data_IF_825459745288
#
_entry.id   IF_825459745288
#
_cell.length_a   1.000
_cell.length_b   1.000
_cell.length_c   1.000
_cell.angle_alpha   90.00
_cell.angle_beta   90.00
_cell.angle_gamma   90.00
#
_symmetry.space_group_name_H-M   'P 1'
#
loop_
_entity.id
_entity.type
_entity.pdbx_description
1 polymer ?
#
# COMPACT_ATOMS: atom_id res chain seq x y z
N UNK A 1 -44.09 -40.88 1.06
CA UNK A 1 -42.98 -41.18 1.33
C UNK A 1 -41.76 -40.24 1.91
N UNK A 2 -41.40 -40.58 3.04
CA UNK A 2 -40.93 -41.88 3.60
C UNK A 2 -39.01 -41.55 3.97
N UNK A 3 -38.53 -41.08 4.90
CA UNK A 3 -37.56 -41.80 5.38
C UNK A 3 -36.95 -41.56 6.89
N UNK A 4 -37.51 -42.26 7.33
CA UNK A 4 -36.85 -42.16 8.91
C UNK A 4 -35.16 -42.29 9.20
N UNK A 5 -34.80 -41.23 9.71
CA UNK A 5 -32.94 -41.43 10.56
C UNK A 5 -33.14 -42.31 11.42
N UNK A 6 -31.92 -43.42 11.31
CA UNK A 6 -31.63 -44.47 12.11
C UNK A 6 -30.05 -43.60 12.78
N UNK A 7 -29.76 -43.96 13.67
CA UNK A 7 -28.64 -43.49 14.26
C UNK A 7 -27.32 -44.61 14.24
N UNK A 8 -26.20 -44.42 13.99
CA UNK A 8 -25.31 -45.76 14.09
C UNK A 8 -23.94 -44.92 14.64
N UNK A 9 -23.67 -46.22 15.66
CA UNK A 9 -23.15 -45.91 16.94
C UNK A 9 -21.23 -45.71 16.36
N UNK A 10 -20.19 -44.60 17.49
CA UNK A 10 -19.01 -44.92 17.30
C UNK A 10 -18.82 -46.24 18.43
N UNK A 11 -17.71 -47.15 17.36
CA UNK A 11 -16.88 -48.03 17.98
C UNK A 11 -15.54 -46.79 18.12
N UNK A 12 -14.93 -47.03 19.68
CA UNK A 12 -13.66 -46.55 19.77
C UNK A 12 -12.66 -47.75 19.80
N UNK A 13 -11.70 -47.78 19.26
CA UNK A 13 -10.72 -48.28 19.28
C UNK A 13 -9.29 -47.36 19.64
N UNK A 14 -8.92 -47.63 20.94
CA UNK A 14 -7.92 -47.42 21.67
C UNK A 14 -6.55 -47.94 20.79
N UNK A 15 -5.46 -47.78 20.76
CA UNK A 15 -4.29 -48.18 20.02
C UNK A 15 -2.90 -47.38 20.59
N UNK A 16 -2.04 -47.93 21.52
CA UNK A 16 -1.15 -46.52 21.96
C UNK A 16 0.58 -46.49 21.74
N UNK A 17 -0.19 -47.38 20.15
CA UNK A 17 1.51 -47.40 20.04
C UNK A 17 1.89 -46.65 18.39
N UNK A 18 1.06 -45.91 17.63
CA UNK A 18 1.04 -44.67 16.97
C UNK A 18 1.67 -43.19 17.77
N UNK A 19 1.48 -43.19 18.83
CA UNK A 19 1.69 -41.73 19.48
C UNK A 19 2.97 -41.81 19.67
N UNK A 20 3.82 -42.95 20.41
CA UNK A 20 5.13 -43.48 20.41
C UNK A 20 6.02 -42.97 19.27
N UNK A 21 5.48 -43.10 18.07
CA UNK A 21 5.97 -43.46 16.83
C UNK A 21 6.74 -41.88 16.64
N UNK A 22 5.68 -41.11 16.56
CA UNK A 22 5.37 -39.81 16.23
C UNK A 22 6.22 -38.42 17.07
N UNK A 23 6.09 -39.23 18.46
CA UNK A 23 7.49 -38.89 19.59
C UNK A 23 8.49 -38.59 19.61
N UNK A 24 9.01 -39.74 18.82
CA UNK A 24 10.33 -40.04 18.41
C UNK A 24 11.14 -39.14 17.61
N UNK A 25 10.27 -39.10 16.25
CA UNK A 25 10.32 -38.28 14.68
C UNK A 25 10.66 -36.96 15.03
N UNK A 26 9.23 -36.44 15.96
CA UNK A 26 9.56 -35.02 16.26
C UNK A 26 10.79 -34.37 17.45
N UNK A 27 11.18 -35.09 18.24
CA UNK A 27 12.31 -35.04 18.72
C UNK A 27 13.28 -35.32 18.02
N UNK A 28 13.85 -35.73 17.12
CA UNK A 28 15.07 -36.07 16.24
C UNK A 28 15.27 -34.49 15.17
N UNK A 29 13.68 -34.11 14.53
CA UNK A 29 13.45 -32.58 13.69
C UNK A 29 13.77 -31.80 14.44
N UNK A 30 13.24 -31.73 15.64
CA UNK A 30 13.31 -30.17 16.45
C UNK A 30 14.85 -29.90 16.94
N UNK A 31 16.12 -31.29 17.34
CA UNK A 31 17.00 -31.42 17.71
C UNK A 31 18.19 -31.02 16.81
N UNK A 32 18.05 -30.99 15.31
CA UNK A 32 18.65 -30.62 14.38
C UNK A 32 18.65 -29.54 13.49
N UNK A 33 17.40 -29.03 13.97
CA UNK A 33 17.50 -27.21 13.79
C UNK A 33 17.57 -26.96 14.77
N UNK A 34 17.51 -27.12 15.86
CA UNK A 34 18.32 -26.21 16.93
C UNK A 34 20.05 -26.03 16.44
N UNK A 35 20.26 -27.66 16.57
CA UNK A 35 22.37 -26.92 15.83
C UNK A 35 22.10 -26.15 14.88
N UNK A 36 21.44 -26.16 13.56
CA UNK A 36 21.89 -25.41 12.81
C UNK A 36 21.83 -24.15 12.85
N UNK A 37 20.26 -23.55 13.80
CA UNK A 37 20.35 -22.29 13.91
C UNK A 37 21.38 -21.38 15.27
N UNK A 38 21.47 -22.29 15.86
CA UNK A 38 23.35 -22.43 16.70
C UNK A 38 24.16 -21.60 16.06
N UNK A 39 24.48 -22.92 14.99
CA UNK A 39 25.50 -22.46 13.49
C UNK A 39 25.72 -21.01 12.91
N UNK A 40 24.48 -20.99 12.73
CA UNK A 40 23.61 -19.72 11.64
C UNK A 40 24.13 -18.81 12.60
N UNK A 41 23.41 -18.63 13.40
CA UNK A 41 23.75 -17.59 14.63
C UNK A 41 25.22 -17.27 15.01
N UNK A 42 26.31 -18.23 14.90
CA UNK A 42 27.31 -18.03 15.25
C UNK A 42 28.29 -17.52 14.37
N UNK A 43 28.19 -17.94 12.86
CA UNK A 43 28.61 -17.29 11.89
C UNK A 43 28.19 -15.87 11.46
N UNK A 44 27.04 -15.77 11.72
CA UNK A 44 26.27 -14.40 11.66
C UNK A 44 26.84 -13.15 12.83
N UNK A 45 27.47 -13.46 13.96
CA UNK A 45 27.87 -12.95 15.09
C UNK A 45 29.55 -12.58 14.53
N UNK A 46 30.03 -14.01 13.92
CA UNK A 46 31.77 -13.75 13.54
C UNK A 46 31.95 -12.37 12.58
N UNK A 47 30.75 -13.20 11.53
CA UNK A 47 31.04 -11.80 10.42
C UNK A 47 30.53 -10.35 10.72
N UNK A 48 29.89 -10.19 11.63
CA UNK A 48 29.71 -8.45 12.24
C UNK A 48 31.00 -8.29 13.22
N UNK A 49 31.01 -9.23 13.88
CA UNK A 49 32.59 -8.40 14.63
C UNK A 49 33.33 -8.49 13.93
N UNK A 50 33.82 -9.10 12.31
CA UNK A 50 34.67 -9.12 11.51
C UNK A 50 34.91 -7.65 10.93
N UNK A 51 33.49 -6.75 10.77
CA UNK A 51 33.22 -5.65 9.93
C UNK A 51 32.81 -4.93 11.27
N UNK A 52 32.65 -4.63 12.01
CA UNK A 52 32.80 -3.85 13.39
C UNK A 52 34.67 -3.60 13.07
N UNK A 53 35.33 -4.55 13.33
CA UNK A 53 37.04 -4.24 13.53
C UNK A 53 37.49 -3.67 12.44
N UNK A 54 37.18 -4.43 11.04
CA UNK A 54 37.08 -3.35 9.83
C UNK A 54 36.90 -1.83 9.90
N UNK A 55 35.86 -1.35 10.16
CA UNK A 55 35.62 -0.36 10.42
C UNK A 55 35.96 0.72 11.23
N UNK A 56 36.35 0.08 12.76
CA UNK A 56 37.23 0.39 13.26
C UNK A 56 38.58 0.94 13.30
N UNK A 57 39.02 0.16 12.66
CA UNK A 57 40.54 0.00 11.92
C UNK A 57 40.72 1.40 10.83
N UNK A 58 39.65 1.48 10.11
CA UNK A 58 39.65 2.53 9.00
C UNK A 58 38.97 4.04 9.72
N UNK A 59 38.44 3.89 10.23
CA UNK A 59 37.97 5.37 11.55
C UNK A 59 39.36 5.74 11.97
N UNK A 60 40.47 4.56 13.02
CA UNK A 60 41.45 4.66 13.86
C UNK A 60 42.58 5.07 12.78
N UNK A 61 42.46 4.81 11.18
CA UNK A 61 43.62 5.38 10.28
C UNK A 61 43.28 6.69 10.01
N UNK A 62 41.82 7.00 9.33
CA UNK A 62 41.05 8.58 9.23
C UNK A 62 41.52 9.52 10.46
N UNK A 63 41.24 9.24 11.10
CA UNK A 63 41.62 9.99 12.85
C UNK A 63 43.55 10.76 12.74
N UNK A 64 44.29 9.26 12.42
CA UNK A 64 45.52 9.47 12.62
C UNK A 64 46.32 10.32 11.67
N UNK A 65 45.47 10.50 10.05
CA UNK A 65 45.64 11.08 9.23
C UNK A 65 45.19 12.24 9.29
N UNK A 66 44.03 12.92 9.81
CA UNK A 66 43.77 14.10 10.44
C UNK A 66 44.79 14.81 11.63
N UNK A 67 45.02 14.00 12.36
CA UNK A 67 45.86 14.61 13.58
C UNK A 67 47.11 15.06 13.21
N UNK A 68 48.11 14.38 11.89
CA UNK A 68 48.76 14.42 11.26
C UNK A 68 49.04 15.63 10.17
N UNK A 69 48.20 16.01 9.77
CA UNK A 69 47.47 17.20 8.79
C UNK A 69 47.49 18.27 9.60
N UNK A 70 46.47 18.32 10.93
CA UNK A 70 46.81 19.36 11.70
C UNK A 70 47.76 19.81 12.44
N UNK A 71 48.81 18.97 12.84
CA UNK A 71 50.53 19.06 13.18
C UNK A 71 50.72 19.87 11.89
N UNK A 72 50.81 19.34 11.08
CA UNK A 72 51.50 19.89 9.60
C UNK A 72 51.61 21.14 9.72
N UNK A 73 50.01 21.84 9.63
CA UNK A 73 49.16 23.10 9.81
C UNK A 73 49.81 23.58 10.42
N UNK A 74 49.75 23.37 11.76
CA UNK A 74 49.99 24.30 13.13
C UNK A 74 51.64 24.37 13.99
N UNK A 75 51.81 23.34 12.78
CA UNK A 75 53.96 23.70 12.69
C UNK A 75 54.50 25.00 11.84
N UNK A 76 53.01 25.39 10.68
CA UNK A 76 53.97 26.45 10.28
C UNK A 76 53.32 28.01 10.69
N UNK A 77 52.59 27.83 11.61
CA UNK A 77 52.19 29.09 12.33
C UNK A 77 52.38 29.72 14.39
N UNK A 78 53.28 30.33 13.89
CA UNK A 78 53.52 30.86 15.24
C UNK A 78 54.51 32.39 14.80
N UNK A 79 54.45 33.02 14.96
CA UNK A 79 54.14 33.88 17.04
C UNK A 79 52.57 34.52 16.53
N UNK A 80 52.08 34.61 18.07
CA UNK A 80 51.41 35.22 18.60
C UNK A 80 50.36 35.09 20.02
N UNK A 81 51.19 35.12 20.76
CA UNK A 81 50.59 34.42 22.06
C UNK A 81 49.33 35.75 22.61
N UNK A 82 48.66 35.21 22.56
CA UNK A 82 47.71 36.71 23.72
C UNK A 82 46.77 36.22 23.56
N UNK A 83 45.89 35.30 22.99
CA UNK A 83 43.97 34.71 23.59
C UNK A 83 44.02 33.68 23.24
N UNK A 84 44.70 32.89 23.12
CA UNK A 84 44.07 31.51 23.15
C UNK A 84 44.57 30.49 24.70
N UNK A 85 44.91 31.34 25.68
CA UNK A 85 44.48 30.67 27.22
C UNK A 85 43.10 30.56 27.51
N UNK A 86 42.21 31.54 27.24
CA UNK A 86 41.25 31.15 27.19
C UNK A 86 40.09 30.52 26.68
N UNK A 87 40.13 29.92 25.65
CA UNK A 87 39.70 28.81 24.79
C UNK A 87 40.15 27.28 24.78
N UNK A 88 41.59 27.22 25.65
CA UNK A 88 41.75 26.26 25.94
C UNK A 88 41.21 25.62 26.93
N UNK A 89 40.76 26.20 28.14
CA UNK A 89 40.36 26.22 29.22
C UNK A 89 38.69 25.60 29.29
N UNK A 90 38.33 26.33 28.17
CA UNK A 90 37.05 26.25 27.88
C UNK A 90 36.62 24.77 27.25
N UNK A 91 37.69 24.08 26.30
CA UNK A 91 37.63 22.82 25.95
C UNK A 91 38.28 21.67 26.72
N UNK A 92 39.04 22.18 27.67
CA UNK A 92 39.44 21.05 29.01
C UNK A 92 38.25 20.64 29.67
N UNK A 93 37.08 21.40 29.87
CA UNK A 93 36.13 21.03 30.63
C UNK A 93 34.76 19.83 29.80
N UNK A 94 34.81 20.39 28.50
CA UNK A 94 34.40 19.65 27.36
C UNK A 94 34.59 17.97 27.28
N UNK A 95 36.25 17.96 27.54
CA UNK A 95 36.82 16.42 26.99
C UNK A 95 36.85 15.37 28.67
N UNK A 96 36.48 16.46 29.74
CA UNK A 96 36.61 15.74 31.14
C UNK A 96 35.15 14.83 30.91
N UNK A 97 33.80 15.46 30.38
CA UNK A 97 32.53 14.53 30.38
C UNK A 97 32.48 13.35 29.23
N UNK A 98 33.22 13.28 28.36
CA UNK A 98 33.39 11.96 27.30
C UNK A 98 34.49 11.47 27.57
N UNK A 99 35.02 11.49 28.89
CA UNK A 99 36.03 10.73 29.15
C UNK A 99 35.49 9.76 30.60
N UNK A 100 34.98 10.76 31.27
CA UNK A 100 34.06 10.12 32.34
C UNK A 100 32.89 8.90 31.84
N UNK A 101 32.46 8.97 30.89
CA UNK A 101 31.06 8.27 30.19
C UNK A 101 31.51 6.73 29.71
N UNK A 102 32.93 7.32 29.03
CA UNK A 102 33.90 6.04 28.30
C UNK A 102 34.25 5.24 29.48
N UNK A 103 34.49 5.70 30.53
CA UNK A 103 35.12 4.76 31.76
C UNK A 103 33.94 4.06 32.44
N UNK A 104 32.86 4.57 32.44
CA UNK A 104 31.62 4.11 33.16
C UNK A 104 30.67 2.85 32.08
N UNK A 105 31.34 2.87 31.05
CA UNK A 105 30.76 1.58 29.93
C UNK A 105 32.05 0.75 30.30
N UNK A 106 32.95 0.09 31.23
CA UNK A 106 33.75 -0.55 31.63
C UNK A 106 32.94 -1.90 32.30
N UNK A 107 31.95 -1.06 33.15
CA UNK A 107 31.44 -1.86 34.31
C UNK A 107 30.00 -2.53 33.96
N UNK A 108 29.70 -3.64 33.70
CA UNK A 108 28.73 -3.97 32.71
C UNK A 108 26.91 -3.98 33.59
N UNK A 109 26.32 -4.36 32.77
CA UNK A 109 25.10 -4.74 33.13
C UNK A 109 23.60 -3.96 32.87
N UNK A 110 24.14 -2.21 33.40
CA UNK A 110 23.07 -1.41 33.48
C UNK A 110 22.69 -0.89 32.23
N UNK A 111 23.88 -0.03 31.08
CA UNK A 111 23.86 0.22 29.94
C UNK A 111 23.25 -0.66 28.77
N UNK A 112 23.56 -1.64 28.75
CA UNK A 112 22.50 -2.67 27.79
C UNK A 112 21.14 -2.84 28.04
N UNK A 113 20.51 -2.71 29.36
CA UNK A 113 19.09 -2.44 29.37
C UNK A 113 18.63 -1.08 28.91
N UNK A 114 19.66 -0.02 29.33
CA UNK A 114 19.08 1.20 29.29
C UNK A 114 19.60 1.54 27.85
N UNK A 115 19.88 0.96 26.77
CA UNK A 115 21.03 0.85 25.13
C UNK A 115 19.11 0.02 24.45
N UNK A 116 18.95 -0.82 25.28
CA UNK A 116 17.82 -1.70 24.76
C UNK A 116 16.43 -1.28 24.97
N UNK A 117 16.28 -0.41 25.62
CA UNK A 117 15.13 0.47 26.23
C UNK A 117 14.83 1.87 25.06
N UNK A 118 16.30 2.69 25.03
CA UNK A 118 16.28 3.23 24.14
C UNK A 118 16.21 2.74 22.55
N UNK A 119 16.89 1.44 22.24
CA UNK A 119 16.75 1.28 20.80
C UNK A 119 15.53 0.59 20.50
N UNK A 120 14.32 0.46 21.79
CA UNK A 120 12.92 -0.31 21.34
C UNK A 120 12.26 0.77 21.35
N UNK A 121 12.38 2.28 22.47
CA UNK A 121 11.66 3.02 21.93
C UNK A 121 11.89 4.04 21.01
N UNK A 122 13.08 3.78 19.95
CA UNK A 122 12.69 4.68 18.92
C UNK A 122 12.70 3.86 17.66
N UNK A 123 12.63 2.04 17.87
CA UNK A 123 11.15 1.21 17.19
C UNK A 123 10.35 1.70 17.46
N UNK A 124 10.02 1.81 18.68
CA UNK A 124 8.46 2.41 18.83
C UNK A 124 7.62 3.62 18.59
N UNK A 125 8.55 4.36 18.87
CA UNK A 125 8.78 5.58 18.11
C UNK A 125 9.00 5.66 16.56
N UNK A 126 9.49 5.10 15.96
CA UNK A 126 9.51 4.60 14.45
C UNK A 126 8.48 4.08 14.19
N UNK A 127 7.85 3.06 14.82
CA UNK A 127 6.61 2.47 14.39
C UNK A 127 5.49 3.15 14.52
N UNK A 128 5.51 3.82 15.69
CA UNK A 128 4.37 4.93 16.12
C UNK A 128 4.26 6.07 14.33
N UNK A 129 5.58 6.52 14.34
CA UNK A 129 5.46 7.70 13.59
C UNK A 129 4.82 6.38 11.90
N UNK A 130 5.37 5.20 12.03
CA UNK A 130 4.89 4.45 10.59
C UNK A 130 3.04 4.25 10.69
N UNK A 131 2.92 4.05 11.65
CA UNK A 131 1.61 4.02 11.76
C UNK A 131 0.57 5.22 12.38
N UNK A 132 0.73 6.36 12.04
CA UNK A 132 -0.16 7.27 11.92
C UNK A 132 -1.03 7.31 10.59
N UNK A 133 -0.75 6.24 9.63
CA UNK A 133 -1.41 5.67 8.37
C UNK A 133 -1.94 4.46 8.62
N UNK A 134 -2.65 4.83 8.99
CA UNK A 134 -4.13 3.91 8.97
C UNK A 134 -5.29 5.10 7.83
N UNK A 135 -4.59 4.56 6.38
CA UNK A 135 -5.54 5.91 5.72
C UNK A 135 -6.12 4.77 4.68
N UNK A 136 -7.22 4.48 5.04
CA UNK A 136 -8.38 4.54 4.10
C UNK A 136 -8.87 5.76 4.17
N UNK A 137 -7.80 6.10 2.92
CA UNK A 137 -8.24 7.15 1.70
C UNK A 137 -9.28 8.55 2.12
N UNK A 138 -9.87 8.83 3.23
CA UNK A 138 -9.98 9.85 4.08
C UNK A 138 -9.13 10.61 4.61
N UNK A 139 -8.31 11.95 3.73
CA UNK A 139 -7.74 13.16 3.92
C UNK A 139 -8.08 13.43 5.41
N UNK A 140 -9.50 13.03 5.94
CA UNK A 140 -10.64 13.44 6.89
C UNK A 140 -9.88 12.16 8.40
N UNK A 141 -9.15 11.70 9.33
CA UNK A 141 -8.94 10.39 9.92
C UNK A 141 -9.79 10.77 11.02
N UNK A 142 -10.27 11.75 11.32
CA UNK A 142 -11.29 12.01 12.80
C UNK A 142 -12.70 11.82 12.79
N UNK A 143 -13.15 11.32 11.46
CA UNK A 143 -14.82 11.77 11.20
C UNK A 143 -15.60 12.60 11.61
N UNK A 144 -15.11 13.66 11.66
CA UNK A 144 -16.05 14.87 12.15
C UNK A 144 -15.90 15.90 11.52
N UNK A 145 -16.62 16.57 11.27
CA UNK A 145 -16.53 17.95 10.39
C UNK A 145 -16.20 19.30 10.98
N UNK A 146 -15.19 19.87 10.41
CA UNK A 146 -14.95 21.19 11.08
C UNK A 146 -14.92 21.94 10.22
N UNK A 147 -15.69 23.30 10.13
CA UNK A 147 -15.81 24.48 9.32
C UNK A 147 -14.37 24.97 8.62
N UNK A 148 -14.29 24.73 7.33
CA UNK A 148 -13.16 25.32 6.74
C UNK A 148 -13.81 26.86 5.93
N UNK A 149 -13.40 27.41 5.97
CA UNK A 149 -12.79 28.75 4.37
C UNK A 149 -13.91 28.17 3.07
N UNK A 150 -13.39 26.52 2.45
CA UNK A 150 -13.52 26.36 1.93
C UNK A 150 -15.03 25.34 1.63
N UNK A 151 -15.17 24.48 3.09
CA UNK A 151 -15.75 23.59 3.61
C UNK A 151 -16.50 23.60 4.77
N UNK A 152 -18.03 24.66 4.43
CA UNK A 152 -18.94 24.25 5.35
C UNK A 152 -20.71 24.32 5.31
N UNK A 153 -21.72 24.63 5.53
CA UNK A 153 -22.74 24.46 5.67
C UNK A 153 -22.74 25.68 4.21
N UNK A 154 -22.67 26.66 4.50
CA UNK A 154 -22.83 27.69 3.25
C UNK A 154 -22.04 27.41 1.82
N UNK A 155 -20.93 26.57 1.67
CA UNK A 155 -20.57 25.94 0.63
C UNK A 155 -21.95 25.73 -0.64
N UNK A 156 -21.10 26.65 -1.74
CA UNK A 156 -22.55 26.41 -2.41
C UNK A 156 -22.32 25.35 -3.92
N UNK A 157 -23.38 24.68 -3.41
CA UNK A 157 -23.37 23.37 -4.21
C UNK A 157 -24.46 23.54 -5.51
N UNK A 158 -24.58 23.10 -6.47
CA UNK A 158 -25.99 22.58 -7.43
C UNK A 158 -25.54 21.90 -8.22
N UNK A 159 -26.45 21.03 -8.34
CA UNK A 159 -26.31 20.23 -10.19
C UNK A 159 -26.14 20.76 -11.12
N UNK A 160 -25.46 20.46 -12.08
CA UNK A 160 -25.73 21.30 -13.31
C UNK A 160 -27.01 20.62 -13.91
N UNK A 161 -27.64 20.82 -15.02
CA UNK A 161 -29.08 20.35 -15.20
C UNK A 161 -28.98 18.83 -15.92
N UNK A 162 -27.28 18.99 -16.65
CA UNK A 162 -26.76 17.76 -17.68
C UNK A 162 -26.68 16.53 -16.31
N UNK A 163 -25.87 16.67 -15.40
CA UNK A 163 -25.97 15.77 -14.23
C UNK A 163 -27.25 15.83 -12.96
N UNK A 164 -28.37 16.50 -13.45
CA UNK A 164 -29.61 16.03 -12.36
C UNK A 164 -30.79 15.52 -13.58
N UNK A 165 -30.12 15.51 -14.67
CA UNK A 165 -30.80 14.58 -15.53
C UNK A 165 -30.58 13.11 -15.26
N UNK A 166 -29.20 12.74 -15.14
CA UNK A 166 -28.64 11.70 -14.89
C UNK A 166 -28.91 10.97 -13.16
N UNK A 167 -29.23 12.28 -12.55
CA UNK A 167 -29.73 12.02 -10.91
C UNK A 167 -31.24 11.56 -10.93
N UNK A 168 -31.59 11.91 -11.45
CA UNK A 168 -33.43 11.53 -11.92
C UNK A 168 -33.24 10.29 -12.97
N UNK A 169 -32.23 9.63 -13.78
CA UNK A 169 -32.29 8.35 -14.59
C UNK A 169 -31.60 7.09 -13.40
N UNK A 170 -31.16 7.48 -12.33
CA UNK A 170 -30.64 6.99 -11.08
C UNK A 170 -31.66 7.01 -10.66
N UNK A 171 -32.06 7.66 -9.86
CA UNK A 171 -33.55 7.63 -8.86
C UNK A 171 -34.75 6.82 -9.52
N UNK A 172 -34.78 6.79 -10.61
CA UNK A 172 -36.00 5.65 -11.62
C UNK A 172 -35.67 4.57 -11.51
N UNK A 173 -34.82 4.16 -11.71
CA UNK A 173 -33.84 2.68 -11.07
C UNK A 173 -34.68 1.95 -10.00
N UNK A 174 -35.16 2.65 -8.77
CA UNK A 174 -35.69 2.66 -7.80
C UNK A 174 -37.06 2.84 -7.13
N UNK A 175 -37.55 1.58 -6.71
CA UNK A 175 -39.23 1.91 -6.51
C UNK A 175 -39.19 3.49 -5.80
N UNK A 176 -40.37 4.34 -5.93
CA UNK A 176 -40.63 5.79 -5.41
C UNK A 176 -40.62 5.93 -3.52
N UNK A 177 -40.83 4.75 -3.42
CA UNK A 177 -40.60 4.95 -1.74
C UNK A 177 -39.36 4.95 -1.04
N UNK A 178 -38.64 4.50 -2.19
CA UNK A 178 -37.18 3.61 -1.48
C UNK A 178 -35.88 4.88 -1.87
N UNK A 179 -36.22 5.60 -2.70
CA UNK A 179 -35.48 6.26 -2.65
C UNK A 179 -33.68 6.54 -2.24
N UNK A 180 -33.83 6.88 -1.50
CA UNK A 180 -32.63 6.59 -0.09
C UNK A 180 -31.42 5.69 -0.88
N UNK A 181 -32.03 4.17 -1.89
CA UNK A 181 -31.37 3.45 -2.62
C UNK A 181 -30.54 3.93 -3.35
N UNK A 182 -30.68 5.28 -3.77
CA UNK A 182 -29.80 6.28 -5.01
C UNK A 182 -28.73 6.98 -4.74
N UNK A 183 -28.34 7.21 -2.96
CA UNK A 183 -27.69 7.79 -2.60
C UNK A 183 -26.27 7.41 -2.60
N UNK A 184 -25.62 6.09 -2.94
CA UNK A 184 -24.06 5.50 -3.26
C UNK A 184 -24.39 6.31 -4.51
N UNK A 185 -25.00 6.36 -5.88
CA UNK A 185 -24.57 6.82 -7.01
C UNK A 185 -24.74 8.07 -6.97
N UNK A 186 -25.91 9.10 -6.41
CA UNK A 186 -25.71 10.15 -6.49
C UNK A 186 -24.58 11.02 -5.42
N UNK A 187 -24.17 10.26 -4.88
CA UNK A 187 -22.46 10.72 -4.10
C UNK A 187 -21.83 10.77 -5.20
N UNK A 188 -22.04 9.62 -5.87
CA UNK A 188 -20.69 9.39 -6.43
C UNK A 188 -20.75 10.26 -7.96
N UNK A 189 -21.65 10.93 -7.87
CA UNK A 189 -21.73 12.06 -9.44
C UNK A 189 -21.83 13.20 -8.76
N UNK A 190 -22.04 13.49 -7.48
CA UNK A 190 -21.85 14.39 -6.92
C UNK A 190 -20.16 15.13 -6.52
N UNK A 191 -19.40 14.31 -6.01
CA UNK A 191 -18.13 13.69 -6.10
C UNK A 191 -17.44 13.85 -7.34
N UNK A 192 -17.78 13.80 -8.53
CA UNK A 192 -17.43 13.62 -9.68
C UNK A 192 -17.69 14.93 -10.40
N UNK A 193 -18.44 15.63 -9.99
CA UNK A 193 -19.12 17.10 -10.40
C UNK A 193 -18.15 17.64 -9.39
N UNK A 194 -17.85 17.66 -8.31
CA UNK A 194 -17.08 18.50 -7.55
C UNK A 194 -15.71 18.33 -7.62
N UNK A 195 -15.31 17.93 -8.67
CA UNK A 195 -13.93 17.90 -9.01
C UNK A 195 -12.89 16.78 -7.75
N UNK A 196 -13.85 15.38 -7.53
CA UNK A 196 -13.13 14.68 -6.79
C UNK A 196 -13.69 14.31 -5.33
N UNK A 197 -13.65 15.38 -5.17
CA UNK A 197 -14.31 15.58 -3.25
C UNK A 197 -15.79 15.76 -2.71
N UNK A 198 -16.46 15.69 -1.95
CA UNK A 198 -17.36 15.97 -1.59
C UNK A 198 -17.70 17.05 0.02
N UNK A 199 -17.86 18.25 -0.38
CA UNK A 199 -18.25 19.34 0.50
C UNK A 199 -19.21 18.93 1.15
N UNK A 200 -19.67 19.57 2.81
CA UNK A 200 -20.59 19.66 3.45
C UNK A 200 -22.08 19.99 2.39
N UNK A 201 -21.78 21.34 1.92
CA UNK A 201 -23.10 21.47 1.08
C UNK A 201 -23.31 20.58 0.03
N UNK A 202 -22.43 20.03 -0.75
CA UNK A 202 -22.69 19.12 -1.29
C UNK A 202 -23.22 18.05 -1.21
N UNK A 203 -23.11 17.38 0.22
CA UNK A 203 -23.83 16.72 1.18
C UNK A 203 -25.52 16.64 1.19
N UNK A 204 -25.43 18.00 1.70
CA UNK A 204 -26.57 18.28 2.25
C UNK A 204 -27.44 18.50 0.61
N UNK A 205 -27.02 19.25 -0.47
CA UNK A 205 -27.38 19.03 -1.49
C UNK A 205 -27.89 17.60 -1.95
N UNK A 206 -27.55 16.54 -1.63
CA UNK A 206 -27.65 15.38 -2.12
C UNK A 206 -28.98 14.89 -1.01
N UNK A 207 -29.09 15.22 0.09
CA UNK A 207 -30.27 14.70 1.09
C UNK A 207 -31.50 15.39 0.68
N UNK A 208 -31.13 16.87 0.06
CA UNK A 208 -32.49 17.47 0.38
C UNK A 208 -32.96 16.77 -1.48
N UNK A 209 -32.15 16.91 -2.32
CA UNK A 209 -32.75 15.68 -3.58
C UNK A 209 -33.25 14.41 -3.18
N UNK A 210 -32.48 13.72 -2.21
CA UNK A 210 -33.06 12.11 -1.93
C UNK A 210 -34.34 12.26 -0.99
N UNK A 211 -34.32 13.57 -0.34
CA UNK A 211 -35.64 13.89 0.79
C UNK A 211 -35.19 13.24 2.26
N UNK A 212 -34.27 13.24 2.17
CA UNK A 212 -33.73 12.23 3.91
C UNK A 212 -32.97 12.97 4.00
N UNK A 213 -33.10 12.54 5.71
CA UNK A 213 -32.30 13.17 6.75
C UNK A 213 -30.33 13.02 6.11
N UNK A 214 -29.98 14.57 6.11
CA UNK A 214 -28.61 14.78 6.20
C UNK A 214 -27.73 13.86 6.95
N UNK A 215 -27.88 13.65 7.94
CA UNK A 215 -27.38 12.54 8.90
C UNK A 215 -26.32 11.17 8.25
N UNK A 216 -27.65 10.94 7.29
CA UNK A 216 -27.53 9.36 6.84
C UNK A 216 -27.04 9.69 5.39
N UNK A 217 -27.29 10.67 4.89
CA UNK A 217 -25.49 11.15 3.81
C UNK A 217 -24.18 11.06 4.74
N UNK A 218 -24.06 11.90 5.47
CA UNK A 218 -22.78 11.73 6.32
C UNK A 218 -22.04 10.16 6.95
N UNK A 219 -23.14 9.55 7.61
CA UNK A 219 -22.95 8.04 7.59
C UNK A 219 -22.25 7.32 6.63
N UNK A 220 -22.95 7.52 5.10
CA UNK A 220 -22.35 6.71 4.04
C UNK A 220 -21.37 7.53 3.39
N UNK A 221 -21.34 8.90 3.19
CA UNK A 221 -20.01 9.38 3.05
C UNK A 221 -18.58 9.05 3.85
N UNK A 222 -19.01 8.66 5.13
CA UNK A 222 -17.82 8.79 5.91
C UNK A 222 -17.34 6.98 6.03
N UNK A 223 -18.41 6.30 5.93
CA UNK A 223 -17.96 4.90 5.63
C UNK A 223 -17.47 4.36 4.50
N UNK A 224 -18.13 4.71 3.36
CA UNK A 224 -17.39 4.19 2.03
C UNK A 224 -16.15 4.98 1.99
N UNK A 225 -15.05 4.17 1.51
CA UNK A 225 -13.46 5.09 1.42
C UNK A 225 -13.14 5.91 0.06
N UNK A 226 -14.07 5.32 -0.85
CA UNK A 226 -14.52 6.05 -2.23
C UNK A 226 -14.92 7.40 -2.07
N UNK A 227 -15.57 7.89 -0.93
CA UNK A 227 -15.88 9.18 -1.16
C UNK A 227 -14.62 9.94 0.13
N UNK A 228 -14.37 11.00 -1.17
CA UNK A 228 -13.54 12.02 -0.89
C UNK A 228 -14.08 13.20 0.09
N UNK A 229 -13.62 13.24 1.49
CA UNK A 229 -14.38 14.34 2.22
C UNK A 229 -13.20 15.38 2.18
N UNK A 230 -12.07 15.75 2.02
CA UNK A 230 -11.23 16.68 1.41
C UNK A 230 -11.22 16.63 -0.04
N UNK A 231 -10.40 17.60 -0.18
CA UNK A 231 -9.96 18.30 -1.52
C UNK A 231 -8.76 17.04 -1.94
N UNK A 232 -8.81 16.22 -3.27
CA UNK A 232 -8.01 16.03 -3.90
C UNK A 232 -7.24 16.57 -5.19
N UNK A 233 -6.23 16.26 -5.49
CA UNK A 233 -5.71 16.86 -6.73
C UNK A 233 -6.55 15.83 -7.59
N UNK A 234 -6.30 16.50 -9.21
CA UNK A 234 -6.90 16.16 -10.57
C UNK A 234 -6.75 14.85 -10.49
N UNK A 235 -5.86 14.35 -10.63
CA UNK A 235 -5.83 12.69 -10.53
C UNK A 235 -5.69 11.93 -8.73
N UNK A 236 -6.37 11.39 -8.69
CA UNK A 236 -6.04 10.70 -7.57
C UNK A 236 -5.70 8.93 -7.75
N UNK A 237 -4.37 8.69 -7.36
CA UNK A 237 -3.75 7.47 -7.50
C UNK A 237 -3.78 6.83 -6.41
N UNK A 238 -4.26 5.72 -6.40
CA UNK A 238 -4.63 4.74 -5.14
C UNK A 238 -3.81 3.49 -5.62
N UNK A 239 -2.70 3.37 -4.92
CA UNK A 239 -1.75 1.70 -4.42
C UNK A 239 -2.44 0.88 -4.28
N UNK A 240 -2.24 0.12 -4.38
CA UNK A 240 -3.09 -1.67 -3.35
C UNK A 240 -2.01 -2.41 -2.64
N UNK A 241 -2.13 -1.79 -1.19
CA UNK A 241 -1.86 -2.19 -0.11
C UNK A 241 -1.40 -3.69 0.17
N UNK A 242 -2.95 -4.43 -0.35
CA UNK A 242 -2.68 -5.72 0.32
C UNK A 242 -1.96 -7.13 -0.16
N UNK A 243 -1.90 -7.95 1.13
CA UNK A 243 -0.80 -9.23 0.52
C UNK A 243 -0.50 -9.29 -0.46
N UNK A 244 -1.42 -9.94 -1.67
CA UNK A 244 -0.93 -10.19 -3.29
C UNK A 244 -0.09 -9.40 -3.85
N UNK A 245 -0.49 -7.68 -3.78
CA UNK A 245 0.06 -7.23 -4.15
C UNK A 245 1.30 -6.62 -3.45
N UNK A 246 1.37 -6.78 -2.13
CA UNK A 246 2.60 -6.39 -1.29
C UNK A 246 3.82 -7.68 -1.57
N UNK A 247 3.45 -9.15 -1.69
CA UNK A 247 3.93 -10.13 -2.20
C UNK A 247 4.72 -10.14 -3.63
N UNK A 248 3.89 -9.18 -4.56
CA UNK A 248 4.82 -9.03 -6.06
C UNK A 248 5.55 -7.45 -5.97
N UNK A 249 5.78 -6.85 -4.74
CA UNK A 249 6.25 -5.95 -4.68
C UNK A 249 5.44 -4.22 -4.77
N UNK A 250 4.42 -4.08 -4.37
CA UNK A 250 3.84 -3.03 -4.50
C UNK A 250 4.35 -1.70 -3.33
N UNK A 251 5.01 -2.13 -2.55
CA UNK A 251 5.80 -1.23 -1.88
C UNK A 251 6.95 -0.82 -2.38
N UNK A 252 7.61 -1.16 -3.63
CA UNK A 252 8.16 -0.75 -4.57
C UNK A 252 7.67 0.97 -5.61
N UNK A 253 6.45 -0.01 -5.63
CA UNK A 253 5.63 1.45 -6.60
C UNK A 253 5.14 2.25 -5.69
N UNK A 254 5.17 2.11 -4.47
CA UNK A 254 4.39 3.56 -3.76
C UNK A 254 5.53 4.65 -3.38
N UNK A 255 6.73 3.56 -2.77
CA UNK A 255 8.03 4.35 -2.32
C UNK A 255 8.46 5.16 -3.94
N UNK A 256 8.89 4.23 -4.92
CA UNK A 256 8.60 5.18 -6.21
C UNK A 256 7.70 6.36 -6.66
N UNK A 257 6.69 6.61 -6.15
CA UNK A 257 5.97 7.42 -6.47
C UNK A 257 5.98 8.58 -5.49
N UNK A 258 6.08 8.10 -4.06
CA UNK A 258 6.72 8.75 -3.10
C UNK A 258 7.90 9.31 -3.07
N UNK A 259 8.78 9.02 -3.73
CA UNK A 259 10.33 9.62 -4.05
C UNK A 259 10.20 10.75 -5.36
N UNK A 260 9.06 10.63 -6.72
CA UNK A 260 8.87 11.13 -7.89
C UNK A 260 8.17 12.28 -7.64
N UNK A 261 6.99 12.02 -6.87
CA UNK A 261 5.98 13.26 -6.74
C UNK A 261 6.31 14.02 -5.74
N UNK A 262 7.72 13.93 -4.48
CA UNK A 262 8.31 14.41 -3.54
C UNK A 262 6.86 14.43 -2.57
N UNK A 263 5.97 13.74 -2.27
CA UNK A 263 4.65 13.98 -1.22
C UNK A 263 4.72 12.52 -0.61
N UNK A 264 4.26 12.37 0.54
CA UNK A 264 3.80 11.50 1.45
C UNK A 264 2.28 11.20 0.85
N UNK A 265 2.42 9.82 1.49
CA UNK A 265 0.72 8.78 1.08
C UNK A 265 -0.23 9.58 2.16
N UNK A 266 -1.43 10.17 1.26
CA UNK A 266 -2.26 11.12 1.73
C UNK A 266 -1.99 12.64 1.44
N UNK A 267 -0.91 12.59 1.03
CA UNK A 267 -0.71 13.89 0.78
C UNK A 267 -1.08 14.14 -1.18
N UNK A 268 -1.47 15.96 -1.23
CA UNK A 268 -1.27 16.52 -2.79
C UNK A 268 -0.49 16.65 -3.33
N UNK A 269 0.09 17.08 -4.13
CA UNK A 269 1.09 17.79 -5.09
C UNK A 269 0.87 19.38 -5.02
N UNK A 270 2.23 20.08 -4.96
CA UNK A 270 1.50 21.55 -4.62
C UNK A 270 1.26 22.46 -5.86
N UNK A 271 1.11 21.47 -7.32
CA UNK A 271 0.47 21.79 -7.95
C UNK A 271 -1.29 21.48 -8.46
N UNK A 272 -1.35 20.71 -7.21
CA UNK A 272 -3.39 19.91 -7.50
C UNK A 272 -3.19 19.41 -8.16
N UNK A 273 -1.99 18.85 -8.89
CA UNK A 273 -2.60 17.90 -10.10
C UNK A 273 -2.95 16.28 -9.27
N UNK A 274 -1.86 15.51 -8.21
CA UNK A 274 -1.91 14.27 -7.90
C UNK A 274 -2.39 14.30 -6.55
N UNK A 275 -2.69 13.20 -5.84
CA UNK A 275 -2.79 12.81 -4.70
C UNK A 275 -2.93 11.64 -4.75
N UNK A 276 -2.15 10.99 -3.75
CA UNK A 276 -1.46 9.78 -3.54
C UNK A 276 -1.85 8.91 -2.53
N UNK A 277 -2.64 7.84 -2.76
CA UNK A 277 -3.72 7.40 -1.37
C UNK A 277 -3.21 5.89 -1.42
N UNK A 278 -3.16 5.05 -0.37
CA UNK A 278 -3.10 3.36 -0.55
C UNK A 278 -4.28 2.90 -0.39
N UNK A 279 -5.00 2.48 -0.84
CA UNK A 279 -5.85 1.32 -1.07
C UNK A 279 -6.03 -0.27 -0.77
N UNK A 280 -6.93 -0.88 -0.19
CA UNK A 280 -7.53 -2.17 -0.24
C UNK A 280 -6.92 -3.07 -1.47
N UNK A 281 -7.62 -4.48 -1.40
CA UNK A 281 -8.17 -5.17 -2.67
C UNK A 281 -8.78 -4.62 -3.57
N UNK A 282 -8.09 -4.22 -4.88
CA UNK A 282 -9.00 -3.69 -5.71
C UNK A 282 -9.56 -4.78 -7.04
N UNK A 283 -9.09 -5.91 -6.45
CA UNK A 283 -9.62 -6.98 -7.43
C UNK A 283 -8.66 -7.94 -8.69
N UNK A 284 -7.82 -6.61 -8.66
CA UNK A 284 -6.73 -7.13 -10.00
C UNK A 284 -5.54 -7.87 -9.01
N UNK A 285 -5.62 -9.23 -8.69
CA UNK A 285 -5.00 -10.20 -8.02
C UNK A 285 -3.87 -10.78 -8.80
N UNK A 286 -4.42 -11.31 -9.67
CA UNK A 286 -3.68 -11.61 -11.09
C UNK A 286 -2.86 -11.06 -11.37
N UNK A 287 -2.85 -9.49 -11.72
CA UNK A 287 -1.75 -9.09 -12.36
C UNK A 287 -1.75 -7.84 -11.51
N UNK A 288 -0.62 -8.66 -9.91
CA UNK A 288 -0.17 -7.88 -9.19
C UNK A 288 1.15 -7.24 -9.83
N UNK A 289 1.66 -6.15 -8.93
CA UNK A 289 1.07 -5.10 -8.36
C UNK A 289 0.49 -4.07 -9.11
N UNK A 290 -0.73 -3.10 -8.92
CA UNK A 290 -1.59 -2.35 -9.63
C UNK A 290 -1.71 -1.22 -8.88
N UNK A 291 -2.15 -0.16 -9.83
CA UNK A 291 -2.60 0.72 -9.19
C UNK A 291 -4.09 1.94 -9.56
N UNK A 292 -4.57 1.97 -8.66
CA UNK A 292 -5.91 2.90 -9.72
C UNK A 292 -5.76 4.35 -9.65
N UNK A 293 -6.35 4.96 -10.83
CA UNK A 293 -6.34 6.24 -10.95
C UNK A 293 -7.64 6.96 -11.19
N UNK A 294 -8.24 7.97 -10.03
CA UNK A 294 -9.27 8.43 -10.60
C UNK A 294 -8.89 9.63 -11.26
N UNK A 295 -9.23 10.32 -12.86
CA UNK A 295 -9.19 11.03 -13.25
C UNK A 295 -10.15 11.98 -12.90
N UNK A 296 -10.36 13.12 -12.55
CA UNK A 296 -11.42 14.29 -12.13
C UNK A 296 -11.08 15.52 -12.79
N UNK A 297 -10.35 15.41 -13.44
CA UNK A 297 -9.76 17.01 -14.31
C UNK A 297 -11.39 17.38 -14.94
N UNK A 298 -11.83 16.49 -15.88
CA UNK A 298 -13.43 16.58 -17.19
C UNK A 298 -14.66 16.39 -16.27
N UNK A 299 -14.37 16.54 -14.78
CA UNK A 299 -16.09 16.37 -13.83
C UNK A 299 -16.47 15.13 -14.27
N UNK A 300 -18.11 15.01 -14.73
CA UNK A 300 -19.27 13.87 -14.56
C UNK A 300 -18.80 13.28 -16.01
N UNK A 301 -18.44 14.32 -17.20
CA UNK A 301 -18.70 13.76 -18.31
C UNK A 301 -17.69 12.98 -18.91
N UNK A 302 -16.42 13.05 -18.07
CA UNK A 302 -14.94 12.73 -18.40
C UNK A 302 -14.57 11.50 -17.43
N UNK A 303 -15.20 11.81 -16.39
CA UNK A 303 -14.57 11.04 -15.21
C UNK A 303 -13.77 9.23 -15.65
N UNK A 304 -12.95 9.16 -15.37
CA UNK A 304 -12.33 7.70 -15.51
C UNK A 304 -11.86 7.09 -14.18
N UNK A 305 -12.21 6.07 -13.99
CA UNK A 305 -11.48 4.97 -12.60
C UNK A 305 -10.54 4.22 -13.35
N UNK A 306 -9.67 4.10 -14.26
CA UNK A 306 -8.51 3.64 -14.81
C UNK A 306 -7.74 2.26 -13.77
N UNK A 307 -7.33 1.34 -14.06
CA UNK A 307 -7.13 0.40 -13.48
C UNK A 307 -5.33 0.38 -14.69
N UNK A 308 -4.41 0.59 -13.60
CA UNK A 308 -2.91 0.03 -14.45
C UNK A 308 -2.25 -1.12 -13.67
N UNK A 309 -2.46 -1.87 -14.42
CA UNK A 309 -1.67 -3.40 -13.75
C UNK A 309 -0.62 -3.50 -14.25
N UNK A 310 -0.04 -5.00 -14.02
CA UNK A 310 1.45 -5.80 -13.76
C UNK A 310 2.76 -4.72 -13.71
N UNK A 311 1.89 -3.61 -12.86
CA UNK A 311 3.08 -2.28 -12.81
C UNK A 311 4.65 -2.71 -12.00
N UNK A 312 5.73 -2.07 -12.95
CA UNK A 312 6.96 -1.99 -12.40
C UNK A 312 7.11 -0.44 -11.87
N UNK A 313 8.39 -0.09 -11.15
CA UNK A 313 8.40 1.19 -10.63
C UNK A 313 8.62 2.05 -11.45
N UNK A 314 9.17 1.39 -12.51
CA UNK A 314 9.63 2.37 -14.17
C UNK A 314 8.23 3.01 -15.07
N UNK A 315 7.40 1.55 -14.99
CA UNK A 315 6.15 1.64 -16.10
C UNK A 315 5.57 3.04 -14.93
N UNK A 316 4.78 2.62 -13.49
CA UNK A 316 4.24 3.92 -13.05
C UNK A 316 4.89 5.27 -12.96
N UNK A 317 6.14 5.65 -12.97
CA UNK A 317 6.57 6.91 -13.12
C UNK A 317 5.84 7.26 -14.72
N UNK A 318 6.57 5.94 -15.70
CA UNK A 318 6.07 6.78 -16.99
C UNK A 318 4.51 7.34 -16.94
N UNK A 319 3.88 5.99 -16.53
CA UNK A 319 2.14 6.56 -16.35
C UNK A 319 2.08 7.94 -15.58
N UNK A 320 2.66 8.70 -14.52
CA UNK A 320 2.03 9.71 -14.46
C UNK A 320 2.25 10.82 -14.98
N UNK A 321 3.98 10.53 -15.52
CA UNK A 321 4.56 11.65 -16.76
C UNK A 321 3.41 11.67 -17.77
N UNK A 322 3.02 11.08 -18.33
CA UNK A 322 1.50 10.83 -19.33
C UNK A 322 0.83 11.39 -19.08
N UNK A 323 -0.08 10.84 -17.65
CA UNK A 323 -1.08 12.03 -17.39
C UNK A 323 -0.49 13.13 -16.49
N UNK A 324 0.34 13.45 -16.12
CA UNK A 324 0.77 15.11 -15.96
C UNK A 324 0.94 15.79 -17.25
N UNK A 325 0.91 15.07 -18.38
CA UNK A 325 1.27 15.65 -20.28
C UNK A 325 -0.59 16.13 -20.51
N UNK A 326 -1.50 15.29 -20.13
CA UNK A 326 -2.93 15.02 -20.61
C UNK A 326 -3.01 13.84 -21.36
N UNK A 327 -1.69 13.17 -21.82
CA UNK A 327 -1.92 11.85 -21.97
C UNK A 327 -2.90 11.23 -21.77
N UNK A 328 -3.75 9.99 -22.32
CA UNK A 328 -4.35 8.99 -21.53
C UNK A 328 -3.71 7.79 -21.71
N UNK A 329 -3.02 7.29 -20.69
CA UNK A 329 -1.84 5.73 -20.49
C UNK A 329 -2.91 4.63 -21.55
N UNK A 330 -2.23 3.17 -21.74
CA UNK A 330 -2.83 2.37 -22.03
C UNK A 330 -3.50 1.59 -20.12
N UNK A 331 -5.20 1.33 -20.60
CA UNK A 331 -5.86 1.11 -19.37
C UNK A 331 -5.41 -0.65 -19.26
N UNK A 332 -5.55 -1.13 -18.20
CA UNK A 332 -4.91 -2.89 -17.81
C UNK A 332 -3.57 -2.94 -17.92
N UNK A 333 -3.50 -4.17 -17.79
CA UNK A 333 -1.84 -4.48 -17.80
C UNK A 333 -0.84 -3.74 -18.65
N UNK A 334 0.17 -3.39 -18.24
CA UNK A 334 1.33 -2.82 -19.33
C UNK A 334 2.18 -3.78 -20.03
N UNK A 335 2.04 -4.74 -19.33
CA UNK A 335 2.58 -6.12 -20.11
C UNK A 335 1.93 -7.41 -21.19
N UNK A 336 1.08 -7.54 -20.74
CA UNK A 336 0.39 -8.65 -21.29
C UNK A 336 -1.35 -7.62 -21.84
N UNK A 337 -2.00 -8.86 -22.02
CA UNK A 337 -3.41 -8.17 -22.89
C UNK A 337 -4.18 -8.07 -21.80
N UNK A 338 -4.90 -8.68 -21.07
CA UNK A 338 -5.85 -8.61 -19.96
C UNK A 338 -4.93 -9.87 -18.70
N UNK A 339 -5.78 -10.82 -18.51
CA UNK A 339 -5.41 -11.69 -17.55
C UNK A 339 -4.97 -12.78 -17.75
N UNK A 340 -3.96 -12.83 -18.86
CA UNK A 340 -3.84 -14.48 -18.97
C UNK A 340 -2.35 -14.49 -18.28
N UNK A 341 -2.02 -16.20 -18.56
CA UNK A 341 -0.75 -16.62 -17.83
C UNK A 341 0.59 -15.81 -18.16
N UNK A 342 0.55 -14.82 -18.97
CA UNK A 342 1.76 -14.46 -20.23
C UNK A 342 3.00 -13.54 -19.38
N UNK A 343 2.97 -13.92 -17.69
CA UNK A 343 4.37 -13.25 -16.96
C UNK A 343 3.65 -12.67 -15.53
N UNK A 344 4.17 -12.25 -15.20
CA UNK A 344 4.24 -11.87 -13.55
C UNK A 344 5.39 -11.03 -13.20
N UNK A 345 5.22 -9.93 -12.07
CA UNK A 345 6.16 -9.23 -11.99
C UNK A 345 7.26 -9.66 -10.60
N UNK A 346 8.11 -10.30 -10.79
CA UNK A 346 8.84 -10.60 -9.74
C UNK A 346 10.10 -9.23 -9.54
N UNK A 347 10.50 -9.14 -8.19
CA UNK A 347 11.53 -7.99 -8.00
C UNK A 347 11.71 -6.95 -7.92
N UNK A 348 10.22 -6.16 -8.61
CA UNK A 348 9.49 -5.39 -9.71
C UNK A 348 10.22 -5.09 -10.99
N UNK A 349 10.47 -6.00 -11.56
CA UNK A 349 10.72 -6.19 -12.62
C UNK A 349 9.24 -7.62 -13.73
N UNK A 350 9.24 -7.51 -14.98
CA UNK A 350 8.46 -7.98 -15.54
C UNK A 350 9.29 -9.32 -16.01
N UNK A 351 8.78 -10.08 -16.10
CA UNK A 351 9.15 -11.85 -15.89
C UNK A 351 8.14 -12.44 -17.18
N UNK A 352 8.77 -12.75 -18.10
CA UNK A 352 7.45 -13.54 -19.25
C UNK A 352 7.34 -14.86 -19.04
N UNK A 353 6.10 -15.22 -19.01
CA UNK A 353 5.71 -16.62 -19.31
C UNK A 353 5.11 -17.21 -20.44
N UNK A 354 5.13 -18.72 -20.82
CA UNK A 354 4.57 -19.05 -22.07
C UNK A 354 3.16 -18.68 -21.93
N UNK A 355 2.61 -17.94 -23.24
CA UNK A 355 1.38 -17.37 -23.50
C UNK A 355 0.05 -18.36 -22.88
N UNK A 356 -0.83 -18.25 -23.74
CA UNK A 356 -2.48 -18.90 -23.18
C UNK A 356 -2.22 -20.29 -23.11
N UNK A 357 -2.34 -21.13 -22.06
CA UNK A 357 -2.29 -22.27 -21.37
C UNK A 357 -3.68 -23.14 -21.86
N UNK A 358 -4.53 -21.99 -21.83
CA UNK A 358 -5.84 -22.06 -22.09
C UNK A 358 -6.84 -21.38 -22.78
N UNK A 359 -7.95 -21.96 -23.09
CA UNK A 359 -9.07 -21.05 -24.38
C UNK A 359 -8.30 -20.72 -25.98
N UNK A 360 -7.43 -21.57 -26.10
CA UNK A 360 -6.89 -21.40 -27.33
C UNK A 360 -7.53 -21.64 -28.77
N UNK A 361 -8.50 -22.27 -28.43
CA UNK A 361 -9.45 -23.14 -29.23
C UNK A 361 -10.77 -22.21 -29.74
N UNK A 362 -11.38 -21.59 -30.59
CA UNK A 362 -12.56 -20.83 -31.57
C UNK A 362 -13.46 -21.20 -30.26
N UNK A 363 -14.20 -20.40 -29.51
CA UNK A 363 -15.73 -20.69 -28.54
C UNK A 363 -16.83 -21.55 -30.06
N UNK A 364 -17.04 -22.66 -29.45
CA UNK A 364 -18.00 -23.16 -29.85
C UNK A 364 -19.16 -22.52 -30.17
N UNK A 365 -20.28 -22.34 -31.25
CA UNK A 365 -21.07 -22.10 -31.20
C UNK A 365 -22.77 -22.59 -30.13
N UNK A 366 -23.82 -22.13 -30.01
CA UNK A 366 -24.48 -22.52 -29.32
C UNK A 366 -24.78 -23.52 -29.26
N UNK A 367 -24.26 -24.66 -28.06
CA UNK A 367 -24.95 -26.22 -27.96
C UNK A 367 -26.43 -26.41 -28.15
N UNK A 368 -27.18 -25.62 -28.08
CA UNK A 368 -28.73 -25.23 -27.82
C UNK A 368 -29.44 -24.25 -29.12
N UNK A 369 -29.39 -25.05 -30.04
CA UNK A 369 -30.05 -25.07 -31.76
C UNK A 369 -31.33 -24.20 -31.06
N UNK A 370 -31.85 -23.08 -31.66
CA UNK A 370 -33.13 -22.50 -31.77
C UNK A 370 -34.63 -23.52 -31.76
N UNK A 371 -35.24 -23.40 -31.09
CA UNK A 371 -36.21 -24.24 -31.50
C UNK A 371 -37.12 -24.66 -32.32
N UNK A 372 -36.90 -23.32 -33.78
CA UNK A 372 -37.52 -23.25 -34.63
C UNK A 372 -36.02 -24.17 -36.13
N UNK A 373 -35.17 -24.54 -35.40
CA UNK A 373 -34.25 -24.73 -36.81
C UNK A 373 -34.12 -26.46 -36.62
N UNK A 374 -34.33 -27.21 -37.93
CA UNK A 374 -34.34 -28.71 -37.68
C UNK A 374 -33.43 -29.06 -36.98
N UNK A 375 -33.14 -30.23 -36.19
CA UNK A 375 -32.12 -31.11 -35.64
C UNK A 375 -31.11 -31.22 -36.27
N UNK A 376 -29.69 -31.16 -35.62
CA UNK A 376 -28.69 -31.49 -36.18
C UNK A 376 -28.40 -33.03 -37.05
N UNK A 377 -27.90 -33.98 -38.10
CA UNK A 377 -27.95 -35.02 -38.89
C UNK A 377 -27.28 -35.55 -37.54
N UNK A 378 -27.91 -36.88 -37.30
CA UNK A 378 -26.95 -37.56 -36.21
C UNK A 378 -25.43 -38.01 -36.61
N UNK A 379 -24.47 -38.23 -35.71
CA UNK A 379 -23.26 -38.26 -36.05
C UNK A 379 -22.89 -39.45 -37.09
N UNK A 380 -21.83 -39.46 -38.00
CA UNK A 380 -21.72 -40.42 -39.44
C UNK A 380 -21.34 -41.60 -38.45
N UNK A 381 -21.59 -43.06 -38.35
CA UNK A 381 -21.27 -44.13 -37.70
C UNK A 381 -19.71 -44.32 -37.87
N UNK A 382 -19.20 -44.69 -37.08
CA UNK A 382 -18.08 -44.68 -37.07
C UNK A 382 -17.03 -45.73 -38.24
N UNK A 383 -16.41 -45.03 -38.76
CA UNK A 383 -16.34 -45.93 -40.41
C UNK A 383 -15.49 -47.73 -39.61
N UNK A 384 -16.12 -48.51 -39.81
CA UNK A 384 -15.90 -49.98 -39.82
C UNK A 384 -14.19 -50.23 -40.47
N UNK A 385 -13.47 -50.62 -39.38
CA UNK A 385 -12.17 -50.75 -40.24
C UNK A 385 -12.02 -52.28 -39.53
#
# INVERSE_FOLDING_TARGET
MGFRATPTRMIAVSDNRVTAAIGVVAGWVLNDNQESIKSGAKKVADGVTGTVKGVAKGVKGAVTGVFKGVKKMLSRLAPTAGLLGRLASQLASSSGAAAAEAAAAATGGAAAQRWGAWGQQQQQLGQRAQRAGFATNSHDIFNVHKDSPDNNIQTPFEFTPATMKQVQEIISRYPPNYKASALIPVLDLAQQQNGGWLSLGTMNKVAEVLEMPEIRVYEVATFYTMFNRSKVGKYHIMVCGTSPCRLQGSQGIEAALVKHLGIRVGETTADGMFTLGEMECMGCCVNAPMVAVADYTKGVEGFTYDYYEDLTPEDTIKIVEKLRKGEKPRVGSQHRDKAEPAGAVQFGKWVPSSGHMTLTGQPKGPYCRDLTDPPPPPPAPPAQK
#
